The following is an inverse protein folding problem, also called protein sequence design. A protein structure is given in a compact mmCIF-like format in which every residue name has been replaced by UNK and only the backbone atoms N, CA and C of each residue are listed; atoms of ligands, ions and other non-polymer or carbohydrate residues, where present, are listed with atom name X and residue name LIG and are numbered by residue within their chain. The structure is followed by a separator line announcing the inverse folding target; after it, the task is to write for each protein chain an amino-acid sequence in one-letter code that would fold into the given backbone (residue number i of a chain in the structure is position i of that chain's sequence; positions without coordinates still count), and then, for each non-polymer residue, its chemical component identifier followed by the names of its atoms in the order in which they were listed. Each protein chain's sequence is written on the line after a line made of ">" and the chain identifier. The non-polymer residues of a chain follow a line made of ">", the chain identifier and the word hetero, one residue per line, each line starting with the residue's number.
data_IF_246071987053
#
_entry.id   IF_246071987053
#
_cell.length_a   1.000
_cell.length_b   1.000
_cell.length_c   1.000
_cell.angle_alpha   90.00
_cell.angle_beta   90.00
_cell.angle_gamma   90.00
#
_symmetry.space_group_name_H-M   'P 1'
#
loop_
_entity.id
_entity.type
_entity.pdbx_description
1 polymer ?
#
# COMPACT_ATOMS: atom_id res chain seq x y z
N UNK A 1 -26.98 45.15 -73.58
CA UNK A 1 -25.77 44.21 -74.17
C UNK A 1 -26.05 42.63 -73.37
N UNK A 2 -26.28 41.67 -74.40
CA UNK A 2 -26.15 40.26 -74.26
C UNK A 2 -26.63 39.51 -72.44
N UNK A 3 -27.86 39.29 -72.60
CA UNK A 3 -28.36 38.56 -71.08
C UNK A 3 -27.79 37.47 -71.08
N UNK A 4 -28.28 36.63 -69.99
CA UNK A 4 -27.71 34.71 -69.36
C UNK A 4 -28.45 35.05 -67.97
N UNK A 5 -29.97 34.79 -67.79
CA UNK A 5 -30.09 32.69 -67.36
C UNK A 5 -30.17 32.30 -66.51
N UNK A 6 -31.14 31.51 -66.37
CA UNK A 6 -31.77 30.22 -65.34
C UNK A 6 -31.81 30.44 -64.08
N UNK A 7 -32.99 30.31 -63.19
CA UNK A 7 -33.39 28.33 -62.53
C UNK A 7 -32.74 28.07 -61.62
N UNK A 8 -33.11 27.16 -60.75
CA UNK A 8 -34.47 26.99 -60.09
C UNK A 8 -34.68 27.29 -58.66
N UNK A 9 -35.44 27.77 -57.83
CA UNK A 9 -36.93 26.89 -57.43
C UNK A 9 -36.77 25.44 -56.71
N UNK A 10 -37.84 25.83 -55.47
CA UNK A 10 -37.67 24.57 -54.65
C UNK A 10 -36.64 24.24 -53.79
N UNK A 11 -37.25 24.04 -52.57
CA UNK A 11 -38.41 23.49 -51.42
C UNK A 11 -38.57 23.12 -50.35
N UNK A 12 -39.42 23.34 -49.35
CA UNK A 12 -39.77 22.50 -48.11
C UNK A 12 -39.22 20.84 -48.26
N UNK A 13 -38.16 20.64 -47.17
CA UNK A 13 -38.67 18.80 -46.78
C UNK A 13 -37.61 19.08 -45.43
N UNK A 14 -38.81 18.56 -44.54
CA UNK A 14 -38.02 18.55 -42.89
C UNK A 14 -37.40 17.06 -43.15
N UNK A 15 -36.74 17.22 -42.04
CA UNK A 15 -36.05 15.69 -41.30
C UNK A 15 -36.29 15.81 -39.60
N UNK A 16 -37.56 15.05 -39.43
CA UNK A 16 -37.66 14.24 -38.29
C UNK A 16 -36.95 13.20 -37.72
N UNK A 17 -35.80 13.46 -37.35
CA UNK A 17 -35.09 12.75 -36.21
C UNK A 17 -35.61 11.54 -35.54
N UNK A 18 -36.55 10.37 -35.91
CA UNK A 18 -36.56 9.58 -34.81
C UNK A 18 -35.31 8.87 -34.53
N UNK A 19 -35.02 9.45 -33.18
CA UNK A 19 -34.03 8.79 -32.29
C UNK A 19 -34.59 7.48 -31.82
N UNK A 20 -34.18 6.14 -32.21
CA UNK A 20 -34.85 5.36 -31.54
C UNK A 20 -33.58 5.22 -30.29
N UNK A 21 -34.58 5.67 -29.47
CA UNK A 21 -33.88 4.96 -27.93
C UNK A 21 -33.91 3.49 -27.94
N UNK A 22 -32.89 2.43 -28.42
CA UNK A 22 -32.30 0.94 -27.91
C UNK A 22 -32.26 1.04 -26.62
N UNK A 23 -32.91 0.29 -25.89
CA UNK A 23 -33.05 0.38 -24.47
C UNK A 23 -32.06 -0.46 -23.98
N UNK A 24 -30.74 0.01 -22.85
CA UNK A 24 -29.88 -0.78 -22.54
C UNK A 24 -30.37 -1.80 -21.96
N UNK A 25 -30.50 -2.71 -22.19
CA UNK A 25 -31.17 -3.97 -21.28
C UNK A 25 -30.08 -4.42 -20.00
N UNK A 26 -29.98 -3.73 -18.92
CA UNK A 26 -29.02 -4.30 -17.73
C UNK A 26 -29.70 -5.58 -17.25
N UNK A 27 -28.63 -6.60 -17.67
CA UNK A 27 -28.33 -8.01 -17.48
C UNK A 27 -28.04 -7.94 -15.55
N UNK A 28 -29.54 -8.59 -15.18
CA UNK A 28 -28.84 -8.52 -13.20
C UNK A 28 -28.04 -9.64 -13.49
N UNK A 29 -26.88 -9.75 -12.69
CA UNK A 29 -25.81 -10.77 -12.30
C UNK A 29 -26.74 -12.20 -11.83
N UNK A 30 -26.82 -13.21 -12.61
CA UNK A 30 -27.08 -14.40 -12.44
C UNK A 30 -26.18 -15.07 -10.97
N UNK A 31 -26.86 -15.56 -9.81
CA UNK A 31 -26.36 -16.62 -9.28
C UNK A 31 -24.95 -16.38 -8.39
N UNK A 32 -25.04 -15.69 -7.02
CA UNK A 32 -23.96 -16.47 -5.83
C UNK A 32 -23.19 -15.51 -5.35
N UNK A 33 -22.24 -14.41 -6.60
CA UNK A 33 -21.51 -13.74 -6.39
C UNK A 33 -22.20 -12.17 -5.82
N UNK A 34 -21.79 -11.64 -4.60
CA UNK A 34 -21.86 -10.51 -4.25
C UNK A 34 -21.19 -9.51 -5.35
N UNK A 35 -21.98 -9.45 -5.78
CA UNK A 35 -21.33 -8.13 -7.11
C UNK A 35 -21.24 -6.52 -6.58
N UNK A 36 -19.82 -6.86 -6.39
CA UNK A 36 -19.47 -5.32 -5.57
C UNK A 36 -19.90 -4.39 -6.99
N UNK A 37 -19.85 -3.02 -6.38
CA UNK A 37 -20.35 -1.82 -6.43
C UNK A 37 -19.10 -1.32 -7.22
N UNK A 38 -19.31 -0.62 -7.94
CA UNK A 38 -18.35 -0.23 -9.45
C UNK A 38 -18.38 1.20 -8.98
N UNK A 39 -17.30 1.89 -9.33
CA UNK A 39 -17.41 3.38 -9.29
C UNK A 39 -16.87 3.61 -10.72
N UNK A 40 -16.98 5.11 -10.93
CA UNK A 40 -16.86 5.74 -12.03
C UNK A 40 -15.43 5.67 -13.18
N UNK A 41 -14.48 4.72 -12.88
CA UNK A 41 -13.66 4.73 -13.29
C UNK A 41 -14.13 2.93 -13.83
N UNK A 42 -15.07 1.96 -13.52
CA UNK A 42 -14.98 0.90 -13.41
C UNK A 42 -14.37 -0.39 -12.05
N UNK A 43 -13.64 0.69 -11.55
CA UNK A 43 -13.10 -0.55 -10.82
C UNK A 43 -14.17 -1.31 -9.34
N UNK A 44 -13.90 -1.79 -9.09
CA UNK A 44 -14.83 -2.54 -7.99
C UNK A 44 -14.34 -2.31 -6.75
N UNK A 45 -15.18 -1.76 -5.62
CA UNK A 45 -14.31 -1.42 -3.95
C UNK A 45 -15.68 -2.37 -3.15
N UNK A 46 -14.70 -2.50 -2.09
CA UNK A 46 -15.63 -3.49 -0.94
C UNK A 46 -14.73 -4.06 -0.17
N UNK A 47 -15.11 -3.92 1.30
CA UNK A 47 -14.14 -5.64 1.80
C UNK A 47 -14.09 -7.19 1.36
N UNK A 48 -12.80 -7.34 0.97
CA UNK A 48 -11.91 -8.46 1.37
C UNK A 48 -12.75 -9.53 2.01
N UNK A 49 -12.97 -8.84 3.67
CA UNK A 49 -12.95 -10.27 4.65
C UNK A 49 -14.05 -11.72 4.21
N UNK A 50 -13.28 -12.54 4.22
CA UNK A 50 -13.78 -13.73 3.80
C UNK A 50 -13.85 -13.85 2.18
N UNK A 51 -13.29 -13.78 1.84
CA UNK A 51 -12.93 -13.87 -0.09
C UNK A 51 -12.09 -14.49 -0.26
N UNK A 52 -11.21 -15.79 -1.31
CA UNK A 52 -10.07 -16.12 -1.88
C UNK A 52 -9.64 -14.19 -2.57
N UNK A 53 -8.37 -14.38 -2.77
CA UNK A 53 -7.64 -13.52 -3.59
C UNK A 53 -7.93 -13.25 -5.16
N UNK A 54 -8.62 -14.07 -5.78
CA UNK A 54 -9.50 -14.12 -6.96
C UNK A 54 -10.81 -13.40 -6.81
N UNK A 55 -11.71 -13.43 -5.62
CA UNK A 55 -13.12 -12.58 -6.15
C UNK A 55 -12.54 -11.70 -4.76
N UNK A 56 -11.59 -10.81 -4.35
CA UNK A 56 -11.44 -9.68 -4.03
C UNK A 56 -11.76 -8.64 -4.77
N UNK A 57 -12.34 -7.36 -4.83
CA UNK A 57 -12.22 -6.48 -5.18
C UNK A 57 -11.19 -5.59 -5.48
N UNK A 58 -10.85 -4.48 -6.47
CA UNK A 58 -9.88 -3.98 -6.86
C UNK A 58 -9.60 -3.03 -5.79
N UNK A 59 -10.48 -2.58 -5.36
CA UNK A 59 -10.48 -1.20 -4.27
C UNK A 59 -10.78 -2.21 -2.75
N UNK A 60 -9.77 -2.35 -2.01
CA UNK A 60 -10.28 -3.43 -0.74
C UNK A 60 -10.26 -2.30 0.42
N UNK A 61 -11.19 -2.34 1.32
CA UNK A 61 -11.92 -1.53 2.36
C UNK A 61 -10.96 -1.88 3.30
N UNK A 62 -10.34 -0.80 3.56
CA UNK A 62 -9.57 -0.19 5.46
C UNK A 62 -9.51 0.37 6.33
N UNK A 63 -8.99 0.79 7.54
CA UNK A 63 -8.78 1.69 8.02
C UNK A 63 -7.51 2.36 8.40
N UNK A 64 -7.68 3.54 8.00
CA UNK A 64 -6.16 4.57 7.90
C UNK A 64 -5.44 4.39 9.47
N UNK A 65 -3.94 4.67 9.79
CA UNK A 65 -4.13 5.12 11.17
C UNK A 65 -4.47 5.62 11.67
N UNK A 66 -5.30 6.35 11.41
CA UNK A 66 -6.26 7.73 12.27
C UNK A 66 -7.39 7.62 12.34
N UNK A 67 -8.35 6.03 12.04
CA UNK A 67 -9.05 5.33 12.34
C UNK A 67 -10.15 6.18 11.34
N UNK A 68 -10.34 6.86 10.06
CA UNK A 68 -10.94 6.40 9.25
C UNK A 68 -10.80 5.19 7.91
N UNK A 69 -12.13 5.27 7.75
CA UNK A 69 -12.63 4.11 6.81
C UNK A 69 -12.11 4.57 5.20
N UNK A 70 -11.62 3.77 4.57
CA UNK A 70 -10.61 4.00 3.34
C UNK A 70 -10.54 2.77 2.43
N UNK A 71 -10.57 2.75 0.71
CA UNK A 71 -9.56 2.48 -0.05
C UNK A 71 -8.49 2.09 -0.25
N UNK A 72 -7.63 0.74 -0.22
CA UNK A 72 -6.56 0.22 -1.07
C UNK A 72 -6.02 -0.41 -2.24
N UNK A 73 -5.85 -0.38 -3.12
CA UNK A 73 -5.92 -0.95 -4.32
C UNK A 73 -5.23 -2.41 -4.17
N UNK A 74 -5.47 -3.58 -4.53
CA UNK A 74 -5.42 -4.88 -4.13
C UNK A 74 -3.73 -4.89 -5.02
N UNK A 75 -3.58 -4.34 -6.17
CA UNK A 75 -2.33 -4.48 -6.56
C UNK A 75 -1.36 -4.04 -5.90
N UNK A 76 -1.15 -2.82 -5.21
CA UNK A 76 -0.58 -1.93 -4.18
C UNK A 76 -0.29 -2.66 -2.59
N UNK A 77 -1.55 -3.16 -2.26
CA UNK A 77 -1.70 -4.36 -1.10
C UNK A 77 -0.77 -5.57 -1.33
N UNK A 78 -0.86 -6.14 -2.43
CA UNK A 78 -0.12 -7.29 -3.09
C UNK A 78 1.75 -7.34 -2.76
N UNK A 79 1.56 -5.71 -3.31
CA UNK A 79 3.06 -5.71 -3.71
C UNK A 79 3.52 -4.68 -2.51
N UNK A 80 3.09 -4.35 -1.52
CA UNK A 80 3.60 -4.04 0.11
C UNK A 80 3.69 -5.15 0.71
N UNK A 81 2.77 -6.20 0.56
CA UNK A 81 2.90 -7.87 1.41
C UNK A 81 3.85 -8.62 0.68
N UNK A 82 4.59 -8.47 -0.48
CA UNK A 82 5.75 -9.19 -1.10
C UNK A 82 4.77 -10.38 -1.68
N UNK A 83 3.69 -9.96 -1.99
CA UNK A 83 2.65 -11.27 -2.33
C UNK A 83 2.95 -11.61 -3.74
N UNK A 84 3.96 -10.62 -4.50
CA UNK A 84 4.13 -10.49 -5.67
C UNK A 84 6.01 -11.26 -5.94
N UNK A 85 6.04 -11.84 -4.73
CA UNK A 85 7.55 -12.55 -4.63
C UNK A 85 7.40 -13.82 -4.86
N UNK A 86 8.01 -14.05 -6.04
CA UNK A 86 7.50 -15.52 -7.15
C UNK A 86 8.58 -16.86 -6.80
N UNK A 87 9.61 -16.36 -6.72
CA UNK A 87 10.60 -16.98 -7.06
C UNK A 87 11.92 -17.13 -5.68
N UNK A 88 12.39 -17.98 -5.36
CA UNK A 88 13.67 -18.34 -4.59
C UNK A 88 14.40 -16.81 -4.17
N UNK A 89 15.70 -16.70 -6.02
CA UNK A 89 15.70 -15.31 -5.78
C UNK A 89 15.73 -13.98 -5.53
N UNK A 90 14.26 -13.93 -5.91
CA UNK A 90 13.54 -12.59 -5.69
C UNK A 90 12.90 -12.55 -4.02
N UNK A 91 12.82 -13.87 -3.51
CA UNK A 91 12.39 -14.04 -1.68
C UNK A 91 13.87 -13.98 -1.23
N UNK A 92 15.10 -13.66 -1.68
CA UNK A 92 16.35 -13.75 -1.08
C UNK A 92 16.90 -12.27 -0.99
N UNK A 93 15.97 -11.43 -2.34
CA UNK A 93 16.34 -10.35 -2.33
C UNK A 93 15.54 -9.35 -1.66
N UNK A 94 14.55 -9.86 -1.41
CA UNK A 94 13.49 -8.89 -0.80
C UNK A 94 13.33 -9.23 0.99
N UNK A 95 14.29 -10.24 1.24
CA UNK A 95 14.60 -10.33 2.74
C UNK A 95 15.77 -9.79 3.31
N UNK A 96 16.36 -9.54 1.88
CA UNK A 96 17.32 -8.70 2.23
C UNK A 96 17.44 -7.24 2.14
N UNK A 97 16.77 -6.53 1.62
CA UNK A 97 16.29 -5.45 1.19
C UNK A 97 15.43 -5.32 2.71
N UNK A 98 14.64 -5.88 3.40
CA UNK A 98 14.25 -5.86 4.82
C UNK A 98 15.17 -5.56 5.68
N UNK A 99 15.66 -6.39 5.67
CA UNK A 99 17.04 -6.33 6.70
C UNK A 99 18.15 -5.50 6.04
N UNK A 100 18.32 -4.94 5.35
CA UNK A 100 19.17 -3.76 5.16
C UNK A 100 18.03 -2.18 5.87
N UNK A 101 16.80 -2.03 5.67
CA UNK A 101 15.98 -1.35 5.82
C UNK A 101 15.92 -1.29 7.64
N UNK A 102 15.55 -2.12 8.04
CA UNK A 102 16.39 -2.73 9.56
C UNK A 102 16.85 -1.84 10.01
N UNK A 103 18.36 -2.18 9.27
CA UNK A 103 19.68 -2.08 9.69
C UNK A 103 19.99 -0.74 10.09
N UNK A 104 19.50 0.07 8.84
CA UNK A 104 19.66 1.66 8.73
C UNK A 104 18.74 1.81 9.85
N UNK A 105 17.55 1.96 9.81
CA UNK A 105 16.60 2.28 10.70
C UNK A 105 17.15 2.13 12.38
N UNK A 106 17.68 1.01 12.32
CA UNK A 106 18.00 0.50 14.05
C UNK A 106 19.26 1.53 14.50
N UNK A 107 19.78 1.79 13.31
CA UNK A 107 21.11 2.58 13.50
C UNK A 107 20.92 4.37 13.88
N UNK A 108 19.88 4.39 13.05
CA UNK A 108 19.37 6.25 13.08
C UNK A 108 18.48 5.87 14.38
N UNK A 109 17.81 5.24 15.38
CA UNK A 109 16.86 5.38 16.26
C UNK A 109 17.74 4.91 17.13
N UNK A 110 19.09 4.74 17.34
CA UNK A 110 20.06 4.40 18.38
C UNK A 110 20.82 5.33 18.36
N UNK A 111 21.22 6.17 17.19
CA UNK A 111 21.67 7.55 17.56
C UNK A 111 20.51 8.80 17.78
N UNK A 112 19.28 9.15 17.72
CA UNK A 112 18.72 9.90 18.13
C UNK A 112 17.91 9.89 19.52
N UNK A 113 18.48 8.09 19.63
CA UNK A 113 18.28 8.08 21.29
C UNK A 113 19.15 8.33 21.93
N UNK A 114 20.75 8.04 21.22
CA UNK A 114 22.01 9.17 22.25
C UNK A 114 21.67 10.88 22.12
N UNK A 115 21.33 11.27 21.32
CA UNK A 115 21.39 12.59 20.68
C UNK A 115 20.65 13.10 21.92
N UNK A 116 19.42 12.34 22.19
CA UNK A 116 17.96 13.27 23.35
C UNK A 116 18.86 12.48 24.55
N UNK A 117 19.61 11.36 24.46
CA UNK A 117 19.99 11.51 26.09
C UNK A 117 19.80 10.42 26.38
N UNK A 118 18.91 9.88 25.84
CA UNK A 118 18.30 8.47 26.33
C UNK A 118 18.65 7.30 26.10
N UNK A 119 19.90 7.54 25.65
CA UNK A 119 21.09 6.29 25.99
C UNK A 119 22.06 6.68 26.34
N UNK A 120 23.54 6.17 27.09
CA UNK A 120 24.63 6.83 27.37
C UNK A 120 25.52 6.11 26.72
N UNK A 121 26.23 6.61 25.52
CA UNK A 121 26.98 6.17 24.43
C UNK A 121 28.55 6.06 25.55
N UNK A 122 28.29 5.05 25.93
CA UNK A 122 30.30 4.19 26.29
C UNK A 122 30.28 3.26 24.84
N UNK A 123 29.60 2.90 24.65
CA UNK A 123 30.09 1.88 23.44
C UNK A 123 29.75 2.28 22.30
N UNK A 124 30.72 2.62 21.05
CA UNK A 124 30.32 3.17 19.87
C UNK A 124 29.02 2.54 19.48
N UNK A 125 27.72 3.18 19.03
CA UNK A 125 26.89 2.89 18.77
C UNK A 125 26.32 3.13 17.10
N UNK A 126 24.65 2.68 16.77
CA UNK A 126 24.26 3.07 15.64
C UNK A 126 25.34 1.96 14.67
N UNK A 127 25.12 2.02 13.54
CA UNK A 127 26.17 1.00 12.20
C UNK A 127 27.09 0.45 13.31
N UNK A 128 28.36 0.94 14.18
CA UNK A 128 29.52 0.15 15.28
C UNK A 128 28.48 -1.22 15.85
N UNK A 129 27.34 -1.05 16.84
CA UNK A 129 26.79 -1.83 17.67
C UNK A 129 26.30 -2.87 16.61
N UNK A 130 25.65 -2.65 15.04
CA UNK A 130 25.76 -3.81 14.07
C UNK A 130 26.29 -4.41 13.82
N UNK A 131 28.13 -4.05 13.70
CA UNK A 131 29.15 -4.42 12.92
C UNK A 131 29.53 -5.99 13.14
N UNK A 132 29.19 -5.97 14.36
CA UNK A 132 29.41 -7.58 14.88
C UNK A 132 28.77 -8.75 14.18
N UNK A 133 27.68 -7.87 13.58
CA UNK A 133 25.85 -8.95 13.20
C UNK A 133 26.32 -8.93 12.24
N UNK A 134 26.50 -10.46 11.49
CA UNK A 134 26.39 -10.49 10.12
C UNK A 134 25.14 -10.09 9.22
N UNK A 135 25.55 -9.67 7.76
CA UNK A 135 24.97 -8.75 7.06
C UNK A 135 23.55 -9.18 6.93
N UNK A 136 23.78 -10.71 6.40
CA UNK A 136 22.40 -11.52 6.38
C UNK A 136 21.49 -11.53 7.79
N UNK A 137 21.78 -11.04 8.76
CA UNK A 137 20.89 -11.29 9.59
C UNK A 137 19.38 -10.57 9.85
N UNK A 138 18.61 -11.22 9.78
CA UNK A 138 17.12 -10.91 9.90
C UNK A 138 16.57 -10.00 10.18
N UNK A 139 15.54 -8.95 10.49
CA UNK A 139 15.56 -7.73 11.69
C UNK A 139 15.05 -7.69 12.80
N UNK A 140 14.48 -9.08 13.35
CA UNK A 140 14.48 -9.61 14.45
C UNK A 140 15.61 -9.71 15.43
N UNK A 141 16.84 -10.52 14.47
CA UNK A 141 17.69 -10.47 14.77
C UNK A 141 19.11 -9.60 15.30
N UNK A 142 18.66 -8.33 14.42
CA UNK A 142 19.08 -6.64 14.47
C UNK A 142 18.64 -6.30 16.25
N UNK A 143 17.24 -6.64 15.74
CA UNK A 143 16.55 -5.65 16.95
C UNK A 143 17.18 -6.21 18.39
N UNK A 144 17.26 -8.15 18.67
CA UNK A 144 17.23 -8.54 19.73
C UNK A 144 18.71 -8.08 20.03
N UNK A 145 19.61 -8.37 18.99
CA UNK A 145 21.47 -7.70 19.00
C UNK A 145 21.59 -6.73 19.32
N UNK A 146 20.99 -5.55 19.15
CA UNK A 146 21.33 -4.18 19.93
C UNK A 146 20.78 -4.20 21.14
N UNK A 147 19.21 -4.56 21.35
CA UNK A 147 18.76 -4.53 22.72
C UNK A 147 19.73 -5.24 23.85
N UNK A 148 20.22 -6.34 23.52
CA UNK A 148 21.11 -6.99 24.46
C UNK A 148 22.45 -6.30 24.24
N UNK A 149 23.00 -5.98 23.23
CA UNK A 149 24.15 -5.36 23.22
C UNK A 149 24.55 -3.82 24.15
N UNK A 150 23.83 -2.82 24.00
CA UNK A 150 23.40 -2.03 24.77
C UNK A 150 22.54 -1.57 26.23
N UNK A 151 22.33 -3.15 26.50
CA UNK A 151 21.27 -3.42 27.89
C UNK A 151 20.18 -2.13 27.70
N UNK A 152 19.39 -2.15 26.71
CA UNK A 152 17.98 -1.21 26.64
C UNK A 152 16.67 -2.14 27.69
N UNK A 153 16.48 -0.85 28.76
CA UNK A 153 15.04 -1.02 29.51
C UNK A 153 14.23 -0.76 28.57
N UNK A 154 13.03 -1.67 28.86
CA UNK A 154 11.84 -1.81 28.68
C UNK A 154 10.77 -0.70 27.45
N UNK A 155 11.35 0.14 27.83
CA UNK A 155 11.17 1.52 27.14
C UNK A 155 11.64 2.16 25.98
N UNK A 156 12.55 1.85 26.42
CA UNK A 156 13.80 2.22 24.98
C UNK A 156 13.56 0.80 23.70
N UNK A 157 13.52 -0.54 24.74
CA UNK A 157 13.43 -1.42 23.86
C UNK A 157 11.91 -1.15 22.32
N UNK A 158 10.54 -0.84 23.18
CA UNK A 158 9.85 -0.41 22.71
C UNK A 158 9.50 0.80 21.58
N UNK A 159 10.56 1.73 21.97
CA UNK A 159 11.02 2.81 21.01
C UNK A 159 11.55 2.41 20.08
N UNK A 160 12.74 1.46 20.32
CA UNK A 160 13.52 0.69 18.90
C UNK A 160 12.58 -0.62 18.17
N UNK A 161 11.59 -1.39 19.03
CA UNK A 161 11.05 -2.02 17.62
C UNK A 161 10.27 -1.11 17.09
N UNK A 162 9.25 0.23 17.70
CA UNK A 162 8.55 0.47 16.88
C UNK A 162 9.03 1.51 15.62
N UNK A 163 9.94 2.08 15.75
CA UNK A 163 11.03 2.66 14.39
C UNK A 163 11.06 1.53 13.44
N UNK A 164 12.15 0.34 14.42
CA UNK A 164 11.93 -1.24 13.37
C UNK A 164 10.65 -0.80 12.17
N UNK A 165 9.85 -1.70 12.89
CA UNK A 165 8.52 -1.92 12.17
C UNK A 165 7.79 -0.53 11.71
N UNK A 166 7.83 0.67 11.52
CA UNK A 166 7.94 1.86 10.86
C UNK A 166 8.91 1.53 9.64
N UNK A 167 9.97 1.51 9.78
CA UNK A 167 10.91 1.14 9.07
C UNK A 167 11.01 0.21 7.82
N UNK A 168 10.54 -1.00 8.44
CA UNK A 168 10.08 -2.51 7.32
C UNK A 168 8.85 -2.29 6.49
N UNK A 169 8.08 -2.07 7.28
CA UNK A 169 6.33 -1.18 6.98
C UNK A 169 6.48 -0.86 5.25
N UNK A 170 5.92 -1.35 4.69
CA UNK A 170 5.51 -0.28 3.56
C UNK A 170 3.82 0.55 3.41
N UNK A 171 4.24 1.87 3.45
CA UNK A 171 2.80 2.40 3.76
C UNK A 171 2.19 2.92 2.51
N UNK A 172 1.06 2.47 2.09
CA UNK A 172 0.45 2.57 0.56
C UNK A 172 -0.54 3.57 1.02
N UNK A 173 -0.62 4.34 -0.03
CA UNK A 173 -1.90 5.28 0.07
C UNK A 173 -3.30 4.60 -0.12
N UNK A 174 -4.00 5.57 1.22
CA UNK A 174 -5.58 4.74 1.14
C UNK A 174 -6.66 6.15 0.52
N UNK A 175 -7.32 5.74 -0.25
CA UNK A 175 -8.51 6.40 -1.26
C UNK A 175 -9.70 7.26 -0.86
N UNK A 176 -10.64 7.33 -1.32
CA UNK A 176 -12.03 7.29 -1.44
C UNK A 176 -12.64 6.57 -2.43
N UNK A 177 -13.64 5.85 -2.54
CA UNK A 177 -14.13 4.86 -3.45
C UNK A 177 -14.32 5.22 -4.81
N UNK A 178 -13.53 6.48 -5.37
CA UNK A 178 -13.30 6.74 -6.34
C UNK A 178 -12.03 6.65 -7.26
N UNK A 179 -11.30 6.03 -6.25
CA UNK A 179 -9.72 5.15 -6.85
C UNK A 179 -8.93 6.63 -6.81
N UNK A 180 -9.51 7.15 -6.35
CA UNK A 180 -8.61 8.97 -7.10
C UNK A 180 -7.76 9.93 -6.42
N UNK A 181 -8.67 9.93 -5.34
CA UNK A 181 -8.89 11.32 -4.01
C UNK A 181 -8.04 10.30 -2.85
N UNK A 182 -6.95 10.55 -2.77
CA UNK A 182 -6.16 10.19 -1.39
C UNK A 182 -6.46 10.86 -0.35
N UNK A 183 -6.84 10.11 0.78
CA UNK A 183 -7.32 10.51 2.19
C UNK A 183 -6.74 10.30 3.32
N UNK A 184 -5.71 9.39 2.97
CA UNK A 184 -4.33 8.91 4.28
C UNK A 184 -3.44 7.97 4.02
N UNK A 185 -2.88 6.93 4.87
CA UNK A 185 -2.29 6.01 4.30
C UNK A 185 -2.25 4.53 5.49
N UNK A 186 -2.20 3.74 5.03
CA UNK A 186 -2.05 2.45 5.52
C UNK A 186 -0.96 1.33 5.77
N UNK A 187 -0.32 0.99 6.50
CA UNK A 187 1.03 0.42 6.58
C UNK A 187 1.10 -1.53 6.60
N UNK A 188 1.84 -1.49 5.71
CA UNK A 188 1.67 -3.42 5.30
C UNK A 188 3.06 -3.82 5.66
N UNK A 189 2.76 -4.17 6.98
CA UNK A 189 4.39 -5.22 7.41
C UNK A 189 4.30 -5.68 8.61
N UNK A 190 5.28 -6.42 8.83
CA UNK A 190 5.79 -7.01 9.81
C UNK A 190 5.36 -6.04 11.20
N UNK A 191 4.98 -6.79 12.18
CA UNK A 191 5.48 -6.24 13.56
C UNK A 191 6.15 -7.21 13.91
N UNK A 192 7.41 -6.61 14.80
CA UNK A 192 8.49 -7.06 15.49
C UNK A 192 8.21 -7.10 17.04
N UNK A 193 7.73 -7.98 17.68
CA UNK A 193 7.67 -7.98 19.07
C UNK A 193 8.94 -8.32 19.74
N UNK A 194 9.53 -7.43 20.71
CA UNK A 194 11.24 -7.63 21.17
C UNK A 194 11.18 -8.64 22.04
N UNK A 195 9.91 -8.78 22.89
CA UNK A 195 9.69 -9.86 23.90
C UNK A 195 9.42 -11.81 23.28
N UNK A 196 9.21 -11.47 22.36
CA UNK A 196 9.19 -13.10 21.51
C UNK A 196 10.79 -13.60 21.13
N UNK A 197 11.49 -12.95 21.33
CA UNK A 197 13.05 -13.52 21.18
C UNK A 197 13.66 -13.84 22.26
N UNK A 198 13.90 -15.10 22.81
CA UNK A 198 14.60 -15.65 23.83
C UNK A 198 15.46 -16.64 23.13
#
# INVERSE_FOLDING_TARGET
>A
MKARVSWIACGLAGVAAVVLAVPVFFAAPSDGAAAFPQNEAGLTYGSALNLSDEAAPDLILVETTDGQEGYVYKSDLDNASGATVSTPDEAAAYETEKADRARQALAAAVDRMIESGSISAEIGAGEAALSELKEEARPEQQLAWVCNRLNLTDAQRSILTAEMDSAVANAIPVYQADGATVIGEFSVGESYDADYVL
#
